data_IF_720674880164
#
_entry.id   IF_720674880164
#
_cell.length_a   1.000
_cell.length_b   1.000
_cell.length_c   1.000
_cell.angle_alpha   90.00
_cell.angle_beta   90.00
_cell.angle_gamma   90.00
#
_symmetry.space_group_name_H-M   'P 1'
#
loop_
_entity.id
_entity.type
_entity.pdbx_description
1 polymer ?
#
# COMPACT_ATOMS: atom_id res chain seq x y z
N UNK A 1 87.34 15.78 -31.08
CA UNK A 1 86.50 14.32 -29.95
C UNK A 1 85.32 15.46 -29.19
N UNK A 2 83.99 15.55 -29.48
CA UNK A 2 82.91 16.26 -28.38
C UNK A 2 82.44 15.18 -28.05
N UNK A 3 82.31 14.54 -27.05
CA UNK A 3 81.01 13.48 -26.23
C UNK A 3 79.91 14.62 -25.85
N UNK A 4 78.82 14.45 -26.45
CA UNK A 4 77.39 14.68 -26.06
C UNK A 4 76.57 13.89 -25.13
N UNK A 5 76.46 14.23 -24.30
CA UNK A 5 75.81 13.66 -22.89
C UNK A 5 74.47 14.03 -23.10
N UNK A 6 73.95 12.96 -23.33
CA UNK A 6 72.35 12.83 -23.11
C UNK A 6 71.85 12.42 -21.81
N UNK A 7 70.80 13.25 -21.25
CA UNK A 7 70.16 13.22 -19.95
C UNK A 7 69.17 12.94 -20.34
N UNK A 8 68.70 11.95 -20.01
CA UNK A 8 66.95 11.22 -20.20
C UNK A 8 66.28 11.62 -18.62
N UNK A 9 64.88 12.91 -18.80
CA UNK A 9 64.36 13.20 -17.93
C UNK A 9 63.16 12.30 -18.24
N UNK A 10 63.15 11.69 -16.90
CA UNK A 10 61.84 10.38 -16.62
C UNK A 10 61.00 11.11 -15.75
N UNK A 11 59.48 11.60 -16.15
CA UNK A 11 58.55 11.92 -15.73
C UNK A 11 57.68 11.09 -15.28
N UNK A 12 57.68 11.08 -13.80
CA UNK A 12 56.60 10.13 -13.39
C UNK A 12 55.66 10.65 -12.95
N UNK A 13 54.14 9.91 -13.69
CA UNK A 13 52.75 10.51 -13.72
C UNK A 13 52.44 9.80 -12.29
N UNK A 14 52.11 10.46 -11.15
CA UNK A 14 51.71 10.06 -10.62
C UNK A 14 49.86 10.20 -10.57
N UNK A 15 49.47 9.01 -11.17
CA UNK A 15 48.13 9.00 -11.39
C UNK A 15 47.11 8.42 -9.48
N UNK A 16 46.54 9.62 -9.56
CA UNK A 16 45.57 9.80 -8.31
C UNK A 16 44.56 9.03 -8.52
N UNK A 17 44.04 8.12 -7.43
CA UNK A 17 42.94 7.06 -7.67
C UNK A 17 41.99 7.91 -7.64
N UNK A 18 40.88 8.38 -8.29
CA UNK A 18 40.06 8.88 -8.09
C UNK A 18 38.84 7.84 -7.45
N UNK A 19 38.54 8.09 -6.32
CA UNK A 19 37.24 7.38 -5.16
C UNK A 19 36.07 7.91 -5.49
N UNK A 20 35.52 7.91 -6.29
CA UNK A 20 34.30 8.12 -6.87
C UNK A 20 33.21 7.09 -6.11
N UNK A 21 33.37 6.28 -5.63
CA UNK A 21 32.92 4.96 -4.86
C UNK A 21 32.35 5.33 -4.01
N UNK A 22 32.94 5.53 -2.65
CA UNK A 22 32.70 6.05 -1.53
C UNK A 22 31.46 7.18 -1.37
N UNK A 23 31.30 7.94 -2.70
CA UNK A 23 30.54 9.25 -2.00
C UNK A 23 29.30 8.96 -2.57
N UNK A 24 28.67 7.79 -3.70
CA UNK A 24 27.68 7.02 -4.20
C UNK A 24 27.22 6.23 -2.90
N UNK A 25 28.05 5.40 -2.27
CA UNK A 25 27.17 4.40 -1.11
C UNK A 25 26.65 5.61 0.10
N UNK A 26 27.48 6.59 0.47
CA UNK A 26 27.00 7.06 1.81
C UNK A 26 26.07 7.45 1.48
N UNK A 27 26.08 8.86 0.38
CA UNK A 27 24.69 9.29 -0.12
C UNK A 27 23.69 8.53 -0.13
N UNK A 28 23.42 7.23 -0.60
CA UNK A 28 22.38 6.07 -0.61
C UNK A 28 22.37 5.64 0.44
N UNK A 29 23.15 5.63 1.46
CA UNK A 29 22.86 5.16 3.04
C UNK A 29 21.83 5.99 3.74
N UNK A 30 22.37 7.74 4.04
CA UNK A 30 21.78 8.74 4.32
C UNK A 30 20.33 8.76 3.68
N UNK A 31 20.20 8.33 2.52
CA UNK A 31 18.66 8.67 1.98
C UNK A 31 18.10 7.68 2.46
N UNK A 32 18.17 6.70 2.27
CA UNK A 32 17.46 4.93 3.10
C UNK A 32 17.22 5.58 4.36
N UNK A 33 18.39 6.00 4.99
CA UNK A 33 17.64 6.79 6.57
C UNK A 33 16.65 7.57 6.64
N UNK A 34 16.96 8.03 5.86
CA UNK A 34 15.38 9.75 5.87
C UNK A 34 14.43 9.22 5.65
N UNK A 35 14.47 7.86 4.47
CA UNK A 35 12.56 7.04 4.16
C UNK A 35 12.26 6.38 5.15
N UNK A 36 13.37 5.22 6.36
CA UNK A 36 12.81 4.95 7.45
C UNK A 36 12.43 5.77 8.30
N UNK A 37 12.80 6.89 8.84
CA UNK A 37 12.82 7.69 9.51
C UNK A 37 11.49 8.52 9.39
N UNK A 38 11.20 8.50 7.83
CA UNK A 38 9.53 9.19 7.42
C UNK A 38 8.76 7.66 7.72
N UNK A 39 8.82 6.95 7.35
CA UNK A 39 8.04 5.83 7.79
C UNK A 39 7.92 5.49 9.11
N UNK A 40 8.58 5.29 9.94
CA UNK A 40 9.00 5.12 11.30
C UNK A 40 7.81 6.45 11.81
N UNK A 41 7.90 7.70 11.42
CA UNK A 41 7.50 8.91 12.06
C UNK A 41 5.47 8.79 11.61
N UNK A 42 5.41 8.17 10.45
CA UNK A 42 4.24 7.61 10.04
C UNK A 42 3.62 6.93 10.74
N UNK A 43 4.05 5.85 11.23
CA UNK A 43 3.77 4.45 12.22
C UNK A 43 3.29 5.18 13.18
N UNK A 44 4.37 5.93 13.76
CA UNK A 44 4.07 6.68 15.20
C UNK A 44 2.65 7.39 15.40
N UNK A 45 2.59 8.17 14.04
CA UNK A 45 0.73 8.96 14.09
C UNK A 45 -0.17 7.76 13.65
N UNK A 46 0.03 6.84 12.78
CA UNK A 46 -1.32 5.76 13.09
C UNK A 46 -1.26 5.44 14.56
N UNK A 47 -0.41 5.16 15.29
CA UNK A 47 -0.88 4.46 16.61
C UNK A 47 0.59 3.47 17.18
N UNK A 48 1.44 3.89 16.33
CA UNK A 48 2.85 3.14 17.15
C UNK A 48 2.99 1.55 16.81
N UNK A 49 3.36 1.08 18.16
CA UNK A 49 3.76 -0.28 17.87
C UNK A 49 2.28 -0.95 18.35
N UNK A 50 1.68 -0.91 18.66
CA UNK A 50 0.12 -0.99 18.54
C UNK A 50 -0.57 -1.07 17.15
N UNK A 51 -0.53 -0.15 16.58
CA UNK A 51 -0.83 -0.43 14.86
C UNK A 51 -0.07 -1.36 14.25
N UNK A 52 1.46 -1.76 14.40
CA UNK A 52 1.90 -3.41 13.98
C UNK A 52 1.28 -4.07 14.33
N UNK A 53 1.00 -4.02 15.37
CA UNK A 53 0.29 -5.26 15.88
C UNK A 53 -1.28 -6.03 16.14
N UNK A 54 -2.24 -4.99 15.37
CA UNK A 54 -3.23 -5.05 14.59
C UNK A 54 -3.43 -6.15 14.08
N UNK A 55 -4.55 -7.48 14.24
CA UNK A 55 -4.78 -8.84 14.00
C UNK A 55 -5.88 -8.78 13.35
N UNK A 56 -6.83 -8.20 13.29
CA UNK A 56 -7.95 -7.75 12.69
C UNK A 56 -8.69 -6.18 12.65
N UNK A 57 -9.64 -5.44 11.68
CA UNK A 57 -9.84 -4.79 11.35
C UNK A 57 -11.43 -5.12 10.80
N UNK A 58 -12.19 -4.50 11.52
CA UNK A 58 -13.63 -4.11 10.71
C UNK A 58 -14.23 -2.70 10.46
N UNK A 59 -14.41 -2.27 9.17
CA UNK A 59 -15.11 -1.26 9.00
C UNK A 59 -16.73 -1.05 8.35
N UNK A 60 -17.01 -0.03 8.53
CA UNK A 60 -18.58 -0.37 8.32
C UNK A 60 -18.61 1.31 7.60
N UNK A 61 -19.86 1.59 6.55
CA UNK A 61 -20.17 2.76 6.10
C UNK A 61 -20.81 2.68 4.71
N UNK A 62 -20.59 3.51 3.89
CA UNK A 62 -21.06 3.98 2.55
C UNK A 62 -19.84 3.98 1.33
N UNK A 63 -20.38 3.03 0.32
CA UNK A 63 -19.50 2.69 -0.29
C UNK A 63 -20.43 3.53 -2.17
N UNK A 64 -19.30 4.53 -2.84
CA UNK A 64 -20.00 5.03 -3.95
C UNK A 64 -19.34 4.30 -5.23
N UNK A 65 -19.30 3.98 -6.06
CA UNK A 65 -18.45 3.21 -7.48
C UNK A 65 -18.87 3.96 -8.44
N UNK A 66 -17.57 4.04 -9.00
CA UNK A 66 -17.91 5.43 -10.15
C UNK A 66 -17.46 4.79 -11.79
N UNK A 67 -17.90 4.79 -12.53
CA UNK A 67 -17.18 4.60 -14.32
C UNK A 67 -16.57 5.97 -15.20
N UNK A 68 -15.65 5.80 -15.38
CA UNK A 68 -15.12 6.86 -15.91
C UNK A 68 -14.84 8.32 -15.52
N UNK A 69 -14.60 8.27 -14.48
CA UNK A 69 -14.96 9.21 -13.12
C UNK A 69 -15.96 9.74 -12.90
N UNK A 70 -17.62 9.46 -13.24
CA UNK A 70 -18.78 9.34 -13.27
C UNK A 70 -19.41 8.43 -12.09
N UNK A 71 -20.20 8.97 -11.28
CA UNK A 71 -21.12 8.03 -10.34
C UNK A 71 -21.94 6.90 -11.28
N UNK A 72 -21.77 5.39 -10.43
CA UNK A 72 -22.01 4.32 -11.47
C UNK A 72 -23.72 3.69 -10.86
N UNK A 73 -23.94 4.86 -9.48
CA UNK A 73 -25.11 4.27 -8.72
C UNK A 73 -25.31 5.08 -7.35
N UNK A 74 -26.06 4.88 -7.00
CA UNK A 74 -25.83 5.79 -5.33
C UNK A 74 -25.25 4.94 -4.56
N UNK A 75 -25.34 5.06 -3.57
CA UNK A 75 -24.29 4.68 -2.14
C UNK A 75 -24.76 3.02 -1.98
N UNK A 76 -23.78 2.34 -1.87
CA UNK A 76 -24.68 1.15 -0.83
C UNK A 76 -23.77 0.91 0.70
N UNK A 77 -24.66 0.45 1.47
CA UNK A 77 -23.80 0.05 2.76
C UNK A 77 -23.01 -0.81 2.90
N UNK A 78 -21.96 -1.14 3.30
CA UNK A 78 -20.68 -2.40 3.54
C UNK A 78 -20.09 -2.21 4.65
N UNK A 79 -19.54 -3.18 4.93
CA UNK A 79 -18.84 -3.95 6.16
C UNK A 79 -17.82 -4.34 5.38
N UNK A 80 -16.48 -4.10 5.93
CA UNK A 80 -15.17 -4.70 5.70
C UNK A 80 -14.65 -5.53 6.97
N UNK A 81 -14.49 -6.39 6.62
CA UNK A 81 -13.44 -7.56 7.72
C UNK A 81 -12.21 -7.80 7.01
N UNK A 82 -11.17 -7.63 7.55
CA UNK A 82 -9.48 -7.86 7.64
C UNK A 82 -9.19 -8.64 9.03
N UNK A 83 -8.52 -9.72 8.27
CA UNK A 83 -7.58 -9.95 9.69
C UNK A 83 -6.07 -10.54 8.76
N UNK A 84 -5.20 -10.17 9.43
CA UNK A 84 -3.57 -10.27 8.91
C UNK A 84 -3.32 -11.95 9.29
N UNK A 85 -2.52 -12.36 8.07
CA UNK A 85 -2.25 -11.68 6.59
C UNK A 85 -3.18 -11.63 5.57
N UNK A 86 -4.20 -12.68 5.53
CA UNK A 86 -4.55 -12.91 4.12
C UNK A 86 -6.24 -13.34 4.08
N UNK A 87 -7.20 -12.81 5.10
CA UNK A 87 -8.27 -13.21 4.94
C UNK A 87 -8.77 -11.68 5.27
N UNK A 88 -9.88 -11.57 3.87
CA UNK A 88 -10.72 -10.23 3.77
C UNK A 88 -12.30 -11.06 3.55
N UNK A 89 -13.46 -10.25 4.26
CA UNK A 89 -14.64 -10.78 3.86
C UNK A 89 -15.56 -9.46 3.81
N UNK A 90 -15.76 -8.85 2.47
CA UNK A 90 -17.04 -7.95 2.86
C UNK A 90 -18.44 -8.31 2.52
N UNK A 91 -19.10 -7.41 2.77
CA UNK A 91 -20.58 -7.61 3.04
C UNK A 91 -21.33 -6.06 2.48
N UNK A 92 -22.22 -6.47 1.92
CA UNK A 92 -22.70 -5.18 0.97
C UNK A 92 -24.23 -5.18 1.55
N UNK A 93 -25.00 -4.68 1.12
CA UNK A 93 -26.56 -4.02 1.18
C UNK A 93 -26.81 -3.34 2.52
N UNK A 94 -28.30 -2.82 3.28
CA UNK A 94 -28.30 -3.56 4.73
C UNK A 94 -28.75 -4.60 5.15
N UNK A 95 -28.99 -6.04 4.13
CA UNK A 95 -29.16 -6.56 4.56
C UNK A 95 -27.98 -7.48 4.59
N UNK A 96 -27.07 -7.27 4.21
CA UNK A 96 -25.99 -8.19 4.19
C UNK A 96 -25.83 -9.74 3.61
N UNK A 97 -26.31 -9.39 2.51
CA UNK A 97 -26.59 -10.82 1.90
C UNK A 97 -25.90 -10.83 0.40
N UNK A 98 -24.70 -9.55 0.37
CA UNK A 98 -24.16 -10.10 -1.03
C UNK A 98 -22.93 -10.15 -0.10
N UNK A 99 -21.56 -11.00 0.17
CA UNK A 99 -20.71 -11.26 0.50
C UNK A 99 -19.38 -11.84 -0.51
N UNK A 100 -18.61 -11.24 -0.14
CA UNK A 100 -17.39 -11.43 -1.06
C UNK A 100 -16.25 -11.65 0.06
N UNK A 101 -15.48 -13.14 -0.30
CA UNK A 101 -14.41 -13.38 0.06
C UNK A 101 -13.07 -13.56 -0.18
N UNK A 102 -11.87 -13.33 1.02
CA UNK A 102 -10.83 -13.57 -0.28
C UNK A 102 -10.20 -14.12 0.84
N UNK A 103 -9.64 -15.43 0.98
CA UNK A 103 -8.84 -16.32 1.69
C UNK A 103 -7.85 -17.20 1.14
N UNK A 104 -6.52 -16.31 1.89
CA UNK A 104 -5.07 -16.78 0.93
C UNK A 104 -5.21 -15.79 -0.49
N UNK A 105 -5.64 -16.93 -1.51
CA UNK A 105 -5.39 -16.84 -2.79
C UNK A 105 -6.61 -16.99 -3.35
N UNK A 106 -7.60 -17.63 -2.54
CA UNK A 106 -8.92 -17.81 -3.72
C UNK A 106 -9.99 -16.73 -3.32
N UNK A 107 -10.71 -16.04 -4.26
CA UNK A 107 -12.03 -15.70 -3.95
C UNK A 107 -13.56 -16.50 -4.02
N UNK A 108 -14.07 -16.22 -2.88
CA UNK A 108 -15.87 -16.58 -3.26
C UNK A 108 -16.51 -15.22 -3.60
N UNK A 109 -17.50 -15.22 -3.88
CA UNK A 109 -18.68 -15.02 -3.74
C UNK A 109 -20.25 -15.77 -2.73
N UNK A 110 -20.86 -15.13 -2.23
CA UNK A 110 -21.93 -15.42 -1.40
C UNK A 110 -23.16 -14.88 -1.40
N UNK A 111 -24.40 -15.09 -2.18
CA UNK A 111 -25.58 -14.83 -2.33
C UNK A 111 -26.36 -15.46 -1.75
N UNK A 112 -27.76 -15.09 -1.93
CA UNK A 112 -29.13 -15.92 -2.13
C UNK A 112 -29.26 -17.28 -2.64
N UNK A 113 -28.36 -17.25 -4.05
CA UNK A 113 -27.90 -18.23 -4.87
C UNK A 113 -27.28 -19.24 -4.85
N UNK A 114 -26.22 -18.85 -3.63
CA UNK A 114 -25.38 -19.90 -2.65
C UNK A 114 -24.08 -19.53 -3.48
N UNK A 115 -22.81 -19.54 -3.47
CA UNK A 115 -20.98 -19.70 -3.19
C UNK A 115 -20.99 -19.63 -4.40
N UNK A 116 -20.28 -18.73 -4.93
CA UNK A 116 -19.30 -19.10 -6.13
C UNK A 116 -18.02 -18.63 -6.32
N UNK A 117 -17.75 -19.27 -6.82
CA UNK A 117 -15.50 -18.78 -6.94
C UNK A 117 -15.81 -17.24 -7.62
N UNK A 118 -15.27 -16.59 -7.36
CA UNK A 118 -14.97 -15.45 -8.11
C UNK A 118 -14.12 -15.39 -9.69
N UNK A 119 -14.47 -14.84 -10.66
CA UNK A 119 -13.35 -14.73 -11.37
C UNK A 119 -11.68 -14.46 -11.28
N UNK A 120 -11.09 -15.21 -11.93
CA UNK A 120 -9.31 -15.17 -11.25
C UNK A 120 -8.98 -13.41 -11.51
N UNK A 121 -9.43 -12.43 -12.33
CA UNK A 121 -9.24 -11.69 -12.90
C UNK A 121 -9.48 -11.15 -11.70
N UNK A 122 -10.81 -11.04 -10.82
CA UNK A 122 -11.26 -9.66 -9.90
C UNK A 122 -10.40 -10.41 -8.93
N UNK A 123 -9.93 -11.85 -8.79
CA UNK A 123 -9.23 -12.05 -7.45
C UNK A 123 -7.87 -11.51 -7.48
N UNK A 124 -6.98 -11.65 -8.90
CA UNK A 124 -5.42 -11.16 -9.25
C UNK A 124 -5.46 -9.57 -8.43
N UNK A 125 -6.84 -8.52 -9.07
CA UNK A 125 -6.79 -7.46 -8.64
C UNK A 125 -7.03 -7.53 -7.91
N UNK A 126 -7.93 -7.85 -6.65
CA UNK A 126 -7.87 -7.65 -5.07
C UNK A 126 -6.70 -8.23 -4.37
N UNK A 127 -5.62 -9.08 -4.98
CA UNK A 127 -4.72 -9.68 -4.42
C UNK A 127 -3.44 -8.62 -4.59
N UNK A 128 -3.34 -7.96 -5.89
CA UNK A 128 -2.13 -7.19 -6.13
C UNK A 128 -2.78 -5.60 -5.22
N UNK A 129 -4.01 -5.06 -5.18
CA UNK A 129 -4.30 -4.10 -3.90
C UNK A 129 -3.80 -4.40 -2.97
N UNK A 130 -4.14 -5.40 -1.82
CA UNK A 130 -3.77 -6.34 -0.63
C UNK A 130 -2.68 -6.21 -0.67
N UNK A 131 -1.27 -7.00 -1.53
CA UNK A 131 0.08 -7.32 -1.70
C UNK A 131 0.99 -5.50 -1.51
N UNK A 132 0.26 -4.58 -2.03
CA UNK A 132 0.73 -3.24 -1.77
C UNK A 132 0.16 -2.49 -1.17
N UNK A 133 -0.86 -2.72 0.02
CA UNK A 133 -1.36 -1.69 0.93
C UNK A 133 -0.65 -1.38 1.55
N UNK A 134 -0.56 -0.17 2.40
CA UNK A 134 0.42 0.61 3.77
C UNK A 134 0.88 -0.59 4.59
N UNK A 135 -0.36 -1.12 4.98
CA UNK A 135 -0.15 -2.34 6.02
C UNK A 135 0.68 -3.59 5.38
N UNK A 136 0.78 -3.57 4.24
CA UNK A 136 1.26 -5.11 3.80
C UNK A 136 3.10 -4.35 3.57
N UNK A 137 3.39 -3.78 3.08
CA UNK A 137 4.10 -2.80 2.82
C UNK A 137 5.29 -2.18 4.11
N UNK A 138 4.15 -1.82 4.77
CA UNK A 138 4.92 -1.76 6.12
C UNK A 138 5.30 -3.02 7.16
N UNK A 139 4.56 -4.08 6.89
CA UNK A 139 4.65 -5.26 7.51
C UNK A 139 5.63 -6.24 7.70
N UNK A 140 5.55 -6.24 6.15
CA UNK A 140 6.51 -7.21 5.34
C UNK A 140 7.18 -6.52 4.25
N UNK A 141 7.22 -5.57 3.14
CA UNK A 141 8.46 -5.40 3.37
C UNK A 141 9.71 -4.35 4.11
N UNK A 142 9.12 -3.50 5.07
CA UNK A 142 10.33 -2.83 5.89
C UNK A 142 11.30 -3.89 5.88
N UNK A 143 10.50 -5.31 6.80
CA UNK A 143 11.69 -5.74 7.49
C UNK A 143 12.50 -6.22 6.82
N UNK A 144 12.20 -6.77 5.66
CA UNK A 144 13.37 -7.35 4.84
C UNK A 144 14.34 -6.89 4.68
N UNK A 145 15.66 -6.59 4.47
CA UNK A 145 16.60 -6.75 4.47
C UNK A 145 17.19 -6.26 2.50
N UNK A 146 16.10 -7.08 2.11
CA UNK A 146 16.50 -6.67 0.68
C UNK A 146 15.42 -5.60 -0.25
N UNK A 147 14.28 -4.97 0.87
CA UNK A 147 13.81 -3.74 0.42
C UNK A 147 14.84 -2.87 0.23
N UNK A 148 14.49 -1.95 -1.12
CA UNK A 148 15.05 -0.27 -1.28
C UNK A 148 14.30 0.47 -0.84
N UNK A 149 14.63 1.41 -0.10
CA UNK A 149 14.14 2.58 0.44
C UNK A 149 14.58 4.25 -0.02
N UNK A 150 13.52 4.62 -0.90
CA UNK A 150 13.99 5.91 -1.45
C UNK A 150 12.96 7.11 -0.82
N UNK A 151 14.05 7.95 -0.21
CA UNK A 151 13.11 9.17 0.04
C UNK A 151 13.42 10.12 -1.07
N UNK A 152 12.20 10.42 -1.77
CA UNK A 152 12.33 11.50 -2.70
C UNK A 152 12.21 12.88 -2.22
N UNK A 153 12.28 13.36 -1.23
CA UNK A 153 11.82 15.06 -0.83
C UNK A 153 10.35 15.32 -0.23
N UNK A 154 10.46 16.54 -0.03
CA UNK A 154 8.77 16.74 -0.06
C UNK A 154 8.46 17.49 -1.34
N UNK A 155 6.88 17.30 -1.67
CA UNK A 155 6.70 17.49 -2.43
C UNK A 155 5.56 18.47 -2.25
N UNK A 156 4.71 19.82 -3.32
CA UNK A 156 3.13 20.02 -2.53
C UNK A 156 2.37 19.20 -3.27
N UNK A 157 1.65 18.46 -2.24
CA UNK A 157 0.54 17.40 -3.10
C UNK A 157 -1.06 18.06 -2.77
N UNK A 158 -1.51 18.59 -3.59
CA UNK A 158 -3.02 19.06 -3.76
C UNK A 158 -3.09 20.77 -2.94
N UNK A 159 -3.37 20.51 -1.21
CA UNK A 159 -2.93 21.79 -0.13
C UNK A 159 -2.39 21.01 0.70
N UNK A 160 -1.20 19.95 0.69
CA UNK A 160 -0.78 19.42 1.79
C UNK A 160 0.82 19.31 1.30
N UNK A 161 1.81 20.32 2.16
CA UNK A 161 3.15 19.68 1.77
C UNK A 161 3.21 18.04 2.58
N UNK A 162 3.80 17.56 1.48
CA UNK A 162 4.12 15.67 1.65
C UNK A 162 5.50 15.36 1.83
N UNK A 163 5.65 14.21 2.17
CA UNK A 163 7.03 13.83 2.24
C UNK A 163 6.78 12.60 1.86
N UNK A 164 7.77 12.02 0.01
CA UNK A 164 7.65 10.91 -0.48
C UNK A 164 8.47 9.79 -0.14
N UNK A 165 8.10 8.87 -0.15
CA UNK A 165 9.10 7.71 -0.11
C UNK A 165 7.91 6.45 -0.99
N UNK A 166 9.11 5.64 -1.95
CA UNK A 166 9.27 4.96 -2.29
C UNK A 166 9.83 3.59 -1.74
N UNK A 167 8.78 2.45 -1.45
CA UNK A 167 9.19 1.03 -1.22
C UNK A 167 9.91 0.20 -2.28
N UNK A 168 10.41 0.08 -2.72
CA UNK A 168 10.90 -1.21 -3.88
C UNK A 168 11.12 -2.68 -3.09
N UNK A 169 10.30 -3.51 -3.43
CA UNK A 169 10.68 -5.19 -3.07
C UNK A 169 11.71 -5.77 -3.72
N UNK A 170 11.94 -6.79 -2.98
CA UNK A 170 13.30 -8.16 -3.67
C UNK A 170 12.48 -8.49 -4.76
N UNK A 171 11.08 -8.47 -5.02
CA UNK A 171 10.69 -8.53 -6.48
C UNK A 171 10.90 -7.44 -7.37
N UNK A 172 11.10 -6.36 -7.17
CA UNK A 172 11.48 -5.26 -8.01
C UNK A 172 10.11 -4.72 -8.24
N UNK A 173 8.81 -4.62 -7.92
CA UNK A 173 7.73 -4.02 -7.02
C UNK A 173 7.98 -2.75 -5.99
N UNK A 174 7.35 -1.65 -6.77
CA UNK A 174 7.16 -0.09 -5.99
C UNK A 174 5.82 0.38 -5.30
N UNK A 175 5.50 0.67 -4.58
CA UNK A 175 5.14 1.18 -3.76
C UNK A 175 5.67 2.64 -3.15
N UNK A 176 4.67 3.61 -3.52
CA UNK A 176 5.35 5.25 -3.11
C UNK A 176 4.13 5.54 -2.45
N UNK A 177 4.64 5.84 -1.17
CA UNK A 177 3.66 6.55 -0.05
C UNK A 177 3.79 8.24 0.35
N UNK A 178 2.85 8.89 -0.03
CA UNK A 178 2.94 10.48 0.25
C UNK A 178 2.59 10.64 1.35
N UNK A 179 2.99 11.31 2.96
CA UNK A 179 3.17 11.67 4.37
C UNK A 179 2.94 12.95 4.28
N UNK A 180 1.64 13.69 4.86
CA UNK A 180 1.50 14.80 5.34
C UNK A 180 2.67 15.54 6.20
N UNK A 181 3.37 16.33 6.11
CA UNK A 181 4.19 16.63 6.56
C UNK A 181 4.20 16.81 8.20
N UNK A 182 2.91 17.68 8.42
CA UNK A 182 2.83 18.15 9.98
C UNK A 182 2.08 17.12 10.63
N UNK A 183 1.15 16.09 10.03
CA UNK A 183 0.72 15.08 11.13
C UNK A 183 1.27 13.79 10.84
N UNK A 184 2.13 13.59 10.02
CA UNK A 184 2.71 12.23 9.03
C UNK A 184 1.69 11.32 8.69
N UNK A 185 0.81 11.50 8.97
CA UNK A 185 -0.26 10.55 8.46
C UNK A 185 -0.17 10.63 6.83
N UNK A 186 -0.39 8.97 6.12
CA UNK A 186 -0.74 8.92 4.76
C UNK A 186 -1.57 9.66 4.38
N UNK A 187 -1.31 10.53 2.82
CA UNK A 187 -2.32 10.80 2.04
C UNK A 187 -2.62 10.16 0.64
N UNK A 188 -1.36 9.86 0.34
CA UNK A 188 -1.59 9.15 -0.77
C UNK A 188 -0.55 7.47 -0.84
N UNK A 189 -1.48 6.34 -1.46
CA UNK A 189 -0.12 5.67 -1.81
C UNK A 189 -0.55 5.04 -3.18
N UNK A 190 0.65 4.79 -3.85
CA UNK A 190 0.60 4.18 -5.08
C UNK A 190 1.52 3.24 -5.84
N UNK A 191 0.93 2.67 -6.35
CA UNK A 191 1.64 1.62 -7.46
C UNK A 191 1.69 1.26 -8.74
N UNK A 192 2.44 0.88 -9.46
CA UNK A 192 2.52 0.90 -10.90
C UNK A 192 2.16 -1.02 -11.50
N UNK A 193 1.68 -1.19 -11.91
CA UNK A 193 1.40 -2.64 -12.44
C UNK A 193 1.53 -2.83 -14.06
N UNK A 194 1.77 -4.25 -14.12
CA UNK A 194 1.80 -4.21 -16.26
C UNK A 194 0.43 -5.31 -16.31
N UNK A 195 -0.18 -4.80 -17.23
CA UNK A 195 -1.28 -5.90 -17.73
C UNK A 195 -0.78 -7.06 -18.24
N UNK A 196 -0.76 -8.75 -17.60
CA UNK A 196 -0.45 -9.72 -18.29
C UNK A 196 -0.29 -10.27 -19.44
N UNK A 197 -1.42 -9.51 -20.09
CA UNK A 197 -1.98 -9.96 -21.32
C UNK A 197 -1.82 -8.99 -22.87
N UNK A 198 -2.03 -7.60 -21.92
CA UNK A 198 -1.70 -6.71 -23.11
C UNK A 198 -0.58 -5.55 -22.68
N UNK A 199 0.03 -6.02 -21.58
CA UNK A 199 1.62 -5.32 -21.24
C UNK A 199 1.40 -3.74 -21.32
N UNK A 200 0.02 -3.42 -20.61
CA UNK A 200 0.00 -1.55 -20.64
C UNK A 200 0.50 -1.64 -19.01
N UNK A 201 1.05 -0.12 -19.29
CA UNK A 201 1.03 0.28 -17.88
C UNK A 201 0.06 0.55 -16.84
N UNK A 202 -0.12 0.15 -15.95
CA UNK A 202 -1.73 0.71 -14.97
C UNK A 202 -0.75 1.30 -13.92
N UNK A 203 -1.80 1.92 -13.33
CA UNK A 203 -1.40 3.11 -11.91
C UNK A 203 -2.68 2.67 -10.99
N UNK A 204 -2.16 2.12 -10.12
CA UNK A 204 -3.11 2.08 -8.42
C UNK A 204 -2.87 3.37 -7.58
N UNK A 205 -3.76 3.72 -7.02
CA UNK A 205 -3.77 4.83 -6.08
C UNK A 205 -4.93 4.67 -5.31
N UNK A 206 -4.49 5.04 -4.16
CA UNK A 206 -5.45 5.25 -3.14
C UNK A 206 -5.24 6.50 -2.33
N UNK A 207 -6.24 7.17 -1.79
CA UNK A 207 -6.08 8.71 -1.11
C UNK A 207 -6.81 8.46 0.19
N UNK A 208 -6.46 9.41 1.04
CA UNK A 208 -6.74 8.91 2.62
C UNK A 208 -6.98 10.26 3.19
N UNK A 209 -8.17 10.26 3.69
CA UNK A 209 -8.69 11.69 4.45
C UNK A 209 -9.63 11.52 5.67
N UNK A 210 -10.04 12.78 5.92
CA UNK A 210 -10.82 12.71 7.04
C UNK A 210 -10.37 12.01 8.29
N UNK A 211 -9.19 12.18 8.82
CA UNK A 211 -8.65 10.93 9.82
C UNK A 211 -9.16 11.15 11.22
N UNK A 212 -9.59 10.41 12.02
CA UNK A 212 -10.07 10.44 13.10
C UNK A 212 -9.42 9.12 14.49
N UNK A 213 -9.45 9.49 15.44
CA UNK A 213 -8.79 8.09 16.51
C UNK A 213 -9.92 7.28 16.63
N UNK A 214 -10.03 6.18 16.18
CA UNK A 214 -11.02 5.46 16.11
C UNK A 214 -10.56 3.78 17.04
N UNK A 215 -10.42 3.28 18.36
CA UNK A 215 -10.17 2.40 18.87
C UNK A 215 -8.32 2.42 19.21
N UNK A 216 -8.14 4.18 19.04
CA UNK A 216 -6.40 3.78 19.32
C UNK A 216 -5.81 4.05 18.25
N UNK A 217 -6.14 4.06 16.90
CA UNK A 217 -5.77 4.65 16.14
C UNK A 217 -6.43 5.43 15.21
N UNK A 218 -5.28 5.98 14.52
CA UNK A 218 -5.69 7.12 13.31
C UNK A 218 -6.65 6.29 12.36
N UNK A 219 -7.71 6.44 11.85
CA UNK A 219 -8.80 6.15 10.81
C UNK A 219 -9.02 6.91 10.04
N UNK A 220 -8.53 7.28 8.30
CA UNK A 220 -9.03 7.92 7.28
C UNK A 220 -10.65 7.09 7.29
N UNK A 221 -11.64 8.56 7.35
CA UNK A 221 -12.90 8.10 7.25
C UNK A 221 -13.44 8.18 5.60
N UNK A 222 -12.09 9.04 5.04
CA UNK A 222 -12.64 8.86 3.55
C UNK A 222 -11.74 8.34 2.81
N UNK A 223 -11.70 7.05 1.77
CA UNK A 223 -10.76 6.13 1.19
C UNK A 223 -11.67 6.55 -0.29
N UNK A 224 -10.66 7.06 -1.27
CA UNK A 224 -11.14 7.01 -2.68
C UNK A 224 -9.53 6.53 -3.44
N UNK A 225 -10.12 5.59 -4.29
CA UNK A 225 -9.58 4.55 -5.03
C UNK A 225 -9.49 4.99 -6.71
N UNK A 226 -8.39 4.80 -7.20
CA UNK A 226 -8.40 5.42 -8.44
C UNK A 226 -7.70 4.40 -9.17
N UNK A 227 -7.78 4.62 -10.65
CA UNK A 227 -7.05 3.50 -11.59
C UNK A 227 -6.71 4.27 -12.75
N UNK A 228 -5.43 4.16 -12.92
CA UNK A 228 -5.07 5.35 -14.06
C UNK A 228 -5.71 6.84 -14.22
N UNK A 229 -5.80 7.54 -12.97
CA UNK A 229 -5.65 8.92 -12.50
C UNK A 229 -7.64 8.78 -12.43
N UNK A 230 -8.28 7.09 -12.89
CA UNK A 230 -10.22 7.58 -13.19
C UNK A 230 -10.19 7.12 -11.79
N UNK A 231 -11.15 8.07 -11.17
CA UNK A 231 -11.70 7.36 -9.83
C UNK A 231 -12.97 6.37 -9.92
N UNK A 232 -12.67 5.52 -9.63
CA UNK A 232 -13.19 3.74 -10.02
C UNK A 232 -13.95 3.72 -8.37
N UNK A 233 -13.97 4.20 -7.13
CA UNK A 233 -14.46 4.07 -5.73
C UNK A 233 -14.54 5.06 -4.58
N UNK A 234 -14.99 5.13 -4.26
CA UNK A 234 -15.03 6.17 -2.76
C UNK A 234 -15.65 5.34 -1.14
N UNK A 235 -15.00 5.14 -0.36
CA UNK A 235 -15.34 4.72 1.09
C UNK A 235 -15.89 6.05 1.96
N UNK A 236 -17.07 5.83 1.97
CA UNK A 236 -17.20 6.90 3.62
C UNK A 236 -17.46 5.89 4.78
N UNK A 237 -16.22 5.99 5.67
CA UNK A 237 -16.24 5.37 6.76
C UNK A 237 -17.05 5.49 8.27
N UNK A 238 -18.03 5.10 8.63
CA UNK A 238 -19.01 5.42 9.61
C UNK A 238 -18.34 5.35 10.99
N UNK A 239 -17.87 3.70 10.96
CA UNK A 239 -17.00 3.05 12.33
C UNK A 239 -16.26 2.10 11.90
N UNK A 240 -15.11 2.07 12.75
CA UNK A 240 -14.01 1.34 12.38
C UNK A 240 -13.98 0.68 13.88
N UNK A 241 -13.36 -0.97 14.59
CA UNK A 241 -13.06 -1.48 15.33
C UNK A 241 -11.56 -2.58 15.25
N UNK A 242 -11.18 -2.57 16.13
CA UNK A 242 -9.70 -3.13 16.02
C UNK A 242 -9.43 -4.38 16.47
N UNK A 243 -8.72 -5.52 16.78
CA UNK A 243 -8.60 -6.83 17.55
C UNK A 243 -9.87 -7.17 17.81
N UNK A 244 -10.90 -7.44 17.43
CA UNK A 244 -12.33 -8.23 18.12
C UNK A 244 -12.45 -9.20 17.95
N UNK A 245 -12.86 -9.95 18.92
CA UNK A 245 -13.09 -11.55 19.01
C UNK A 245 -14.34 -12.05 17.65
N UNK A 246 -13.47 -12.17 17.08
CA UNK A 246 -14.72 -12.75 15.35
C UNK A 246 -15.05 -14.65 16.25
N UNK A 247 -16.50 -14.88 15.68
CA UNK A 247 -16.79 -16.02 15.43
C UNK A 247 -15.82 -17.10 15.01
N UNK A 248 -15.79 -18.37 15.71
CA UNK A 248 -14.81 -19.84 15.02
C UNK A 248 -15.25 -19.98 13.56
N UNK A 249 -16.48 -19.51 13.21
CA UNK A 249 -17.05 -19.55 11.76
C UNK A 249 -17.22 -18.31 11.02
N UNK A 250 -16.53 -17.40 11.44
CA UNK A 250 -16.46 -16.07 10.51
C UNK A 250 -16.41 -15.91 9.29
N UNK A 251 -15.27 -16.73 8.99
CA UNK A 251 -14.31 -17.20 8.04
C UNK A 251 -14.87 -18.04 7.20
N UNK A 252 -15.84 -18.93 7.10
CA UNK A 252 -15.70 -20.19 6.65
C UNK A 252 -17.14 -19.62 5.54
N UNK A 253 -17.14 -19.55 4.13
CA UNK A 253 -17.62 -19.51 3.01
C UNK A 253 -18.55 -20.40 3.31
N UNK A 254 -18.90 -21.45 3.74
CA UNK A 254 -19.88 -22.70 3.54
C UNK A 254 -21.40 -22.22 5.13
N UNK A 255 -20.75 -21.94 6.18
CA UNK A 255 -21.34 -20.80 7.25
C UNK A 255 -21.73 -19.42 6.62
N UNK A 256 -21.20 -19.02 5.88
CA UNK A 256 -21.95 -17.80 4.92
C UNK A 256 -23.15 -18.30 4.47
N UNK A 257 -23.19 -19.01 3.91
CA UNK A 257 -23.71 -19.61 2.72
C UNK A 257 -25.66 -19.89 3.55
N UNK A 258 -25.05 -20.91 4.52
CA UNK A 258 -26.01 -21.69 5.03
C UNK A 258 -26.70 -20.15 5.87
N UNK A 259 -26.52 -18.92 6.40
CA UNK A 259 -26.96 -17.80 7.15
C UNK A 259 -27.70 -17.23 5.85
N UNK A 260 -27.03 -16.93 4.74
CA UNK A 260 -27.99 -16.04 3.88
C UNK A 260 -29.39 -17.23 3.25
N UNK A 261 -29.45 -18.46 3.28
CA UNK A 261 -30.41 -19.13 2.61
C UNK A 261 -31.79 -19.09 4.30
N UNK A 262 -30.98 -19.34 5.61
CA UNK A 262 -32.51 -18.91 6.08
C UNK A 262 -33.18 -17.76 6.08
#
# INVERSE_FOLDING_TARGET
MRRVLTVAIALWLLATPVTRTQTTDEASVKNAQLAHAALDRMVQALGGPAWLNIKNQQRQGHIAAFFHGKPSGGTTAFWEYHEWPDHDRYEYTTHRDVLGFYIGREGWEVTYRGKHPLPQEQVDDFLRRRDHSIETVIKNWLPDPKTILVYEGQHLAERHLAEQVTLISANNEAVTILMDVQTHLPLRRTFEWRDPLYKDKNLDAEEYDDYHMMGGFQTPLNVTRFKNEDMVRQQFIDKATYNEQLAPDFWSVDAAEHRIKK
#
